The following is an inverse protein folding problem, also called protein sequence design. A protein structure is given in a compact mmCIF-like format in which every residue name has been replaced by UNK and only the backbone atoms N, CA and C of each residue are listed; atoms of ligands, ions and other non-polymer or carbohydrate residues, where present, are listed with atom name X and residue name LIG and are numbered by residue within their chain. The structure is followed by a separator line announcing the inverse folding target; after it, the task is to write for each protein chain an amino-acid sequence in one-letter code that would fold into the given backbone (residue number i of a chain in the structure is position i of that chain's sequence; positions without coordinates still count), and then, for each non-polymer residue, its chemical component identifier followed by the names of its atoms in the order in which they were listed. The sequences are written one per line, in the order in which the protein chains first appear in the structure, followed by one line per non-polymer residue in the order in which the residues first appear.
data_IF_334550948547
#
_entry.id   IF_334550948547
#
_cell.length_a   1.000
_cell.length_b   1.000
_cell.length_c   1.000
_cell.angle_alpha   90.00
_cell.angle_beta   90.00
_cell.angle_gamma   90.00
#
_symmetry.space_group_name_H-M   'P 1'
#
loop_
_entity.id
_entity.type
_entity.pdbx_description
1 polymer ?
#
# COMPACT_ATOMS: atom_id res chain seq x y z
N UNK A 1 -26.58 -35.56 6.58
CA UNK A 1 -25.05 -35.53 5.98
C UNK A 1 -25.01 -34.20 4.96
N UNK A 2 -25.78 -34.40 3.55
CA UNK A 2 -24.91 -33.57 2.63
C UNK A 2 -25.54 -31.95 3.25
N UNK A 3 -26.69 -31.17 3.85
CA UNK A 3 -26.84 -30.35 4.49
C UNK A 3 -25.56 -29.98 5.63
N UNK A 4 -24.92 -30.22 5.92
CA UNK A 4 -24.51 -30.32 6.83
C UNK A 4 -22.84 -30.00 6.51
N UNK A 5 -22.56 -30.29 5.33
CA UNK A 5 -21.15 -29.88 4.42
C UNK A 5 -21.65 -28.71 4.05
N UNK A 6 -22.35 -27.91 3.40
CA UNK A 6 -23.08 -26.74 3.08
C UNK A 6 -22.50 -25.39 3.64
N UNK A 7 -22.85 -26.04 5.34
CA UNK A 7 -23.02 -24.85 6.16
C UNK A 7 -21.49 -24.93 7.03
N UNK A 8 -20.11 -25.59 6.48
CA UNK A 8 -18.91 -25.64 6.65
C UNK A 8 -18.24 -24.66 6.27
N UNK A 9 -18.22 -24.85 4.28
CA UNK A 9 -18.31 -23.90 3.44
C UNK A 9 -18.40 -22.21 3.81
N UNK A 10 -19.36 -21.52 4.44
CA UNK A 10 -19.55 -20.43 4.75
C UNK A 10 -19.01 -19.66 5.46
N UNK A 11 -18.16 -20.33 6.76
CA UNK A 11 -17.54 -20.11 7.97
C UNK A 11 -16.14 -19.88 7.46
N UNK A 12 -15.29 -19.86 6.06
CA UNK A 12 -14.25 -19.52 5.56
C UNK A 12 -14.18 -18.28 4.98
N UNK A 13 -15.11 -17.74 4.81
CA UNK A 13 -15.27 -16.25 4.19
C UNK A 13 -14.33 -15.34 5.10
N UNK A 14 -12.66 -15.85 5.28
CA UNK A 14 -12.02 -14.84 5.71
C UNK A 14 -11.87 -13.54 5.58
N UNK A 15 -12.25 -12.38 5.93
CA UNK A 15 -12.52 -10.95 5.20
C UNK A 15 -11.42 -11.03 4.93
N UNK A 16 -11.33 -11.05 3.49
CA UNK A 16 -10.20 -10.02 2.96
C UNK A 16 -10.27 -8.60 3.32
N UNK A 17 -9.97 -8.18 4.30
CA UNK A 17 -9.49 -7.37 5.09
C UNK A 17 -8.26 -6.29 3.86
N UNK A 18 -8.17 -6.11 2.30
CA UNK A 18 -7.79 -5.29 2.16
C UNK A 18 -7.38 -4.63 2.93
N UNK A 19 -6.13 -4.38 3.39
CA UNK A 19 -5.78 -2.97 4.10
C UNK A 19 -4.74 -2.14 3.62
N UNK A 20 -5.38 -0.81 2.71
CA UNK A 20 -4.69 -0.26 1.87
C UNK A 20 -5.04 1.61 3.43
N UNK A 21 -3.77 2.58 3.33
CA UNK A 21 -3.80 3.61 3.72
C UNK A 21 -3.18 4.62 2.87
N UNK A 22 -3.93 5.68 1.88
CA UNK A 22 -3.72 6.81 1.86
C UNK A 22 -2.62 7.74 2.77
N UNK A 23 -1.50 7.94 2.46
CA UNK A 23 -0.92 9.05 3.01
C UNK A 23 -0.47 9.93 2.40
N UNK A 24 -1.09 11.58 2.99
CA UNK A 24 -1.25 12.63 2.23
C UNK A 24 -0.04 13.47 3.21
N UNK A 25 1.44 13.91 2.61
CA UNK A 25 2.48 14.31 3.73
C UNK A 25 2.44 15.69 2.87
N UNK A 26 1.72 16.92 3.59
CA UNK A 26 2.28 18.25 3.15
C UNK A 26 4.10 19.09 4.10
N UNK A 27 4.53 19.47 2.80
CA UNK A 27 5.83 20.18 3.60
C UNK A 27 5.57 21.55 2.36
N UNK A 28 6.19 22.39 3.16
CA UNK A 28 6.09 24.24 2.19
C UNK A 28 6.29 24.03 0.98
N UNK A 29 6.50 23.08 0.39
CA UNK A 29 6.81 23.37 -1.15
C UNK A 29 6.63 21.73 -1.88
N UNK A 30 6.48 20.61 -1.20
CA UNK A 30 6.17 19.64 -1.63
C UNK A 30 4.95 19.09 -1.11
N UNK A 31 4.66 18.12 -1.99
CA UNK A 31 2.82 17.76 -1.31
C UNK A 31 3.25 16.40 -2.29
N UNK A 32 2.97 14.98 -1.18
CA UNK A 32 3.01 13.65 -1.54
C UNK A 32 2.24 13.20 -0.95
N UNK A 33 1.93 12.81 -2.29
CA UNK A 33 0.35 11.54 -2.10
C UNK A 33 0.92 10.44 -2.15
N UNK A 34 0.83 9.01 -1.98
CA UNK A 34 0.99 7.98 -1.42
C UNK A 34 -0.40 6.80 -1.08
N UNK A 35 -0.49 5.85 -1.91
CA UNK A 35 -1.55 5.05 -0.93
C UNK A 35 -0.35 3.46 -1.04
N UNK A 36 -0.57 3.09 -0.06
CA UNK A 36 0.29 1.83 0.29
C UNK A 36 -0.60 0.62 0.61
N UNK A 37 -0.90 -0.77 -0.19
CA UNK A 37 -1.70 -1.81 -0.12
C UNK A 37 -0.94 -2.66 -0.10
N UNK A 38 -1.24 -3.61 1.43
CA UNK A 38 -0.82 -3.96 2.15
C UNK A 38 -1.33 -6.32 1.27
N UNK A 39 -0.05 -6.21 0.85
CA UNK A 39 -0.10 -7.82 0.59
C UNK A 39 0.11 -9.48 1.59
N UNK A 40 1.49 -8.68 2.29
CA UNK A 40 1.57 -9.91 3.12
C UNK A 40 2.00 -9.04 4.60
N UNK A 41 2.00 -8.47 5.33
CA UNK A 41 2.35 -7.67 6.11
C UNK A 41 1.06 -8.02 7.47
N UNK A 42 1.54 -8.21 8.66
CA UNK A 42 0.28 -8.39 9.46
C UNK A 42 -0.63 -6.84 9.60
N UNK A 43 -1.31 -7.10 10.21
CA UNK A 43 -2.90 -5.93 9.84
C UNK A 43 -2.17 -4.55 10.76
N UNK A 44 -1.61 -5.23 12.28
CA UNK A 44 -1.43 -4.61 13.09
C UNK A 44 -0.09 -3.70 13.22
N UNK A 45 1.11 -4.41 12.21
CA UNK A 45 2.04 -3.73 11.54
C UNK A 45 1.97 -2.74 10.82
N UNK A 46 1.38 -3.27 9.69
CA UNK A 46 0.65 -2.32 8.45
C UNK A 46 0.01 -1.07 9.04
N UNK A 47 -0.98 -0.74 10.21
CA UNK A 47 -1.80 0.17 10.31
C UNK A 47 -0.87 0.75 11.25
N UNK A 48 0.23 0.61 12.19
CA UNK A 48 0.73 1.47 13.25
C UNK A 48 2.38 1.99 12.81
N UNK A 49 2.21 0.63 11.36
CA UNK A 49 4.45 1.32 10.95
C UNK A 49 4.26 1.87 9.94
N UNK A 50 3.80 1.15 8.80
CA UNK A 50 4.12 1.38 7.36
C UNK A 50 2.99 2.95 7.19
N UNK A 51 1.64 2.26 7.62
CA UNK A 51 0.70 3.55 7.49
C UNK A 51 0.82 4.56 8.04
N UNK A 52 1.83 5.13 9.17
CA UNK A 52 2.02 6.31 9.71
C UNK A 52 3.23 6.52 9.99
N UNK A 53 3.69 6.66 8.73
CA UNK A 53 5.33 7.34 8.68
C UNK A 53 5.22 8.79 9.45
N UNK A 54 6.09 9.11 10.78
CA UNK A 54 6.64 9.77 11.17
C UNK A 54 7.72 10.65 10.31
N UNK A 55 7.21 11.81 9.38
CA UNK A 55 8.46 12.51 8.91
C UNK A 55 8.32 13.84 9.47
N UNK A 56 9.60 13.77 9.81
CA UNK A 56 9.87 15.13 10.56
C UNK A 56 9.91 16.22 10.11
N UNK A 57 9.06 17.19 10.50
CA UNK A 57 8.58 18.86 10.12
C UNK A 57 7.48 18.61 9.39
N UNK A 58 7.43 17.15 8.88
CA UNK A 58 5.87 17.45 7.94
C UNK A 58 4.33 16.85 8.25
N UNK A 59 3.50 17.56 7.84
CA UNK A 59 2.02 17.22 8.40
C UNK A 59 1.81 15.72 7.52
N UNK A 60 1.24 14.85 8.64
CA UNK A 60 0.76 13.57 7.30
C UNK A 60 -0.47 13.33 7.73
N UNK A 61 -1.63 13.60 6.76
CA UNK A 61 -3.08 12.99 7.03
C UNK A 61 -3.05 11.65 6.45
N UNK A 62 -3.39 10.27 7.39
CA UNK A 62 -3.43 9.25 7.05
C UNK A 62 -5.15 8.66 6.60
N UNK A 63 -5.33 8.37 6.02
CA UNK A 63 -6.81 7.81 5.53
C UNK A 63 -6.91 6.12 5.35
N UNK A 64 -7.20 5.20 5.89
CA UNK A 64 -7.59 4.16 6.53
C UNK A 64 -8.55 3.66 4.46
N UNK A 65 -8.81 2.83 4.37
CA UNK A 65 -9.57 2.03 3.08
C UNK A 65 -9.49 0.68 2.56
N UNK A 66 -10.25 -0.02 1.96
CA UNK A 66 -9.61 -0.89 1.65
C UNK A 66 -8.99 -1.35 0.52
N UNK A 67 -8.80 -0.56 -0.32
CA UNK A 67 -8.27 -0.64 -1.95
C UNK A 67 -7.55 0.78 -1.72
N UNK A 68 -6.40 0.86 -2.78
CA UNK A 68 -6.23 1.98 -2.60
C UNK A 68 -6.80 2.86 -4.01
N UNK A 69 -7.28 4.27 -4.48
CA UNK A 69 -8.20 4.62 -5.07
C UNK A 69 -7.32 4.68 -6.75
N UNK A 70 -8.21 4.84 -7.02
CA UNK A 70 -7.76 4.45 -8.93
C UNK A 70 -7.22 5.87 -9.12
N UNK A 71 -6.59 5.91 -10.28
CA UNK A 71 -6.08 7.53 -10.88
C UNK A 71 -4.01 7.76 -10.54
N UNK A 72 -3.75 6.36 -10.20
CA UNK A 72 -2.29 6.72 -9.82
C UNK A 72 -1.44 6.72 -10.92
N UNK A 73 -0.25 7.32 -11.00
CA UNK A 73 0.21 7.30 -12.32
C UNK A 73 1.07 5.86 -12.58
N UNK A 74 1.70 5.42 -11.24
CA UNK A 74 2.49 4.35 -11.45
C UNK A 74 2.30 3.63 -9.89
N UNK A 75 2.28 2.20 -10.25
CA UNK A 75 2.72 1.46 -8.90
C UNK A 75 3.64 0.44 -8.85
N UNK A 76 4.31 0.73 -7.69
CA UNK A 76 5.31 0.00 -7.56
C UNK A 76 4.85 -1.49 -6.90
N UNK A 77 4.45 -2.29 -7.54
CA UNK A 77 3.95 -3.47 -7.11
C UNK A 77 5.15 -4.65 -6.14
N UNK A 78 4.02 -5.55 -5.60
CA UNK A 78 5.07 -6.53 -4.94
C UNK A 78 6.54 -5.68 -3.84
N UNK A 79 6.23 -4.73 -3.68
CA UNK A 79 7.44 -4.04 -2.95
C UNK A 79 7.83 -4.27 -1.93
N UNK A 80 8.74 -4.74 -1.68
CA UNK A 80 9.50 -5.32 -0.69
C UNK A 80 9.59 -4.79 0.41
N UNK A 81 9.52 -4.15 1.93
CA UNK A 81 9.77 -3.99 2.95
C UNK A 81 11.01 -3.90 3.27
N UNK A 82 11.97 -2.94 3.34
CA UNK A 82 13.62 -3.21 3.76
C UNK A 82 13.32 -3.63 5.14
N UNK A 83 14.46 -4.88 5.36
CA UNK A 83 14.70 -5.77 6.34
C UNK A 83 13.52 -7.08 6.89
N UNK A 84 12.83 -6.63 5.84
CA UNK A 84 11.63 -7.86 6.05
C UNK A 84 11.29 -8.88 4.51
N UNK A 85 10.68 -9.69 4.88
CA UNK A 85 10.16 -10.72 3.87
C UNK A 85 8.74 -9.93 3.47
N UNK A 86 7.87 -8.63 3.84
CA UNK A 86 6.76 -8.54 3.72
C UNK A 86 6.46 -7.88 2.14
N UNK A 87 5.90 -7.98 1.68
CA UNK A 87 5.19 -6.86 0.97
C UNK A 87 4.16 -6.47 0.69
N UNK A 88 4.23 -5.01 -0.03
CA UNK A 88 3.25 -4.65 0.01
C UNK A 88 3.13 -3.97 -1.70
N UNK A 89 1.79 -3.19 -2.08
CA UNK A 89 1.70 -2.46 -3.26
C UNK A 89 1.93 -0.98 -2.95
N UNK A 90 2.58 -0.02 -3.30
CA UNK A 90 2.70 1.17 -3.27
C UNK A 90 1.91 2.17 -4.65
N UNK A 91 0.95 3.03 -4.52
CA UNK A 91 0.41 3.49 -5.56
C UNK A 91 1.01 4.95 -5.39
N UNK A 92 1.32 5.59 -6.41
CA UNK A 92 1.98 7.22 -6.42
C UNK A 92 1.00 8.05 -7.02
N UNK A 93 0.36 9.08 -6.66
CA UNK A 93 -0.16 9.89 -6.92
C UNK A 93 0.88 11.07 -7.18
N UNK A 94 -0.15 12.11 -7.91
CA UNK A 94 0.66 13.30 -8.26
C UNK A 94 1.22 13.63 -10.06
N UNK A 95 2.28 14.07 -9.85
CA UNK A 95 2.51 14.14 -11.54
C UNK A 95 3.51 13.24 -12.07
N UNK A 96 2.91 12.52 -13.34
CA UNK A 96 3.31 11.73 -13.59
C UNK A 96 4.78 11.28 -14.37
N UNK A 97 5.42 12.58 -14.33
CA UNK A 97 7.02 12.86 -14.45
C UNK A 97 7.71 12.31 -13.40
N UNK A 98 7.28 12.22 -12.49
CA UNK A 98 8.12 11.87 -11.15
C UNK A 98 8.36 10.29 -11.24
N UNK A 99 7.81 9.37 -12.12
CA UNK A 99 8.16 8.35 -12.37
C UNK A 99 9.33 8.18 -12.87
N UNK A 100 10.34 8.98 -13.51
CA UNK A 100 11.96 9.06 -13.90
C UNK A 100 12.82 8.45 -12.65
N UNK A 101 12.22 8.72 -11.34
CA UNK A 101 12.88 8.81 -10.32
C UNK A 101 12.14 7.68 -9.54
N UNK A 102 11.15 7.49 -9.46
CA UNK A 102 10.32 6.41 -8.83
C UNK A 102 10.36 4.92 -9.09
N UNK A 103 10.36 5.06 -10.62
CA UNK A 103 10.06 3.53 -11.34
C UNK A 103 11.74 2.86 -10.74
N UNK A 104 12.80 3.60 -11.21
CA UNK A 104 13.94 2.77 -10.62
C UNK A 104 14.46 2.58 -9.10
N UNK A 105 13.78 3.65 -8.44
CA UNK A 105 14.04 3.19 -6.87
C UNK A 105 12.90 1.96 -6.58
N UNK A 106 11.74 1.77 -7.23
CA UNK A 106 10.85 0.45 -7.11
C UNK A 106 11.46 -0.15 -7.63
N UNK A 107 12.05 -0.80 -8.52
CA UNK A 107 12.66 -1.77 -9.38
C UNK A 107 13.88 -2.65 -8.36
N UNK A 108 14.60 -1.71 -8.00
CA UNK A 108 16.09 -1.49 -7.43
C UNK A 108 16.37 -1.59 -5.91
N UNK A 109 15.57 -0.72 -5.44
CA UNK A 109 15.75 -0.92 -4.07
C UNK A 109 14.44 -1.35 -3.25
N UNK A 110 12.98 -1.40 -3.57
CA UNK A 110 12.03 -2.09 -3.61
C UNK A 110 11.85 -3.98 -3.70
N UNK A 111 12.95 -3.96 -5.22
CA UNK A 111 12.68 -4.82 -5.73
C UNK A 111 11.04 -5.50 -6.03
N UNK A 112 10.27 -4.30 -6.20
CA UNK A 112 8.87 -4.81 -6.85
C UNK A 112 9.29 -4.27 -8.51
N UNK A 113 7.88 -4.54 -8.89
CA UNK A 113 7.41 -4.38 -10.02
C UNK A 113 6.67 -3.00 -10.46
N UNK A 114 7.35 -2.34 -11.59
CA UNK A 114 6.65 -1.34 -12.19
C UNK A 114 5.65 -1.43 -12.68
N UNK A 115 4.28 -0.71 -12.12
CA UNK A 115 3.07 -0.89 -13.42
C UNK A 115 2.35 0.66 -13.68
N UNK A 116 2.96 1.01 -15.00
CA UNK A 116 1.72 1.89 -15.14
C UNK A 116 0.53 1.51 -15.76
N UNK A 117 -0.62 2.25 -14.94
CA UNK A 117 -1.75 1.76 -15.36
C UNK A 117 -2.75 2.58 -16.47
#
# INVERSE_FOLDING_TARGET
MRLLLLSLSLALSGQALAEACTVHSRAERVEVRICQENRSIPAKLFREGFCQPQLAGQTTEVSFTEHCPQGSFGICREARVEGTAYHQDIHYYGVASDARYLKPSCESRSKGQWIAP
#
